data_IF_701216467709
#
_entry.id   IF_701216467709
#
_cell.length_a   1.000
_cell.length_b   1.000
_cell.length_c   1.000
_cell.angle_alpha   90.00
_cell.angle_beta   90.00
_cell.angle_gamma   90.00
#
_symmetry.space_group_name_H-M   'P 1'
#
loop_
_entity.id
_entity.type
_entity.pdbx_description
1 polymer ?
#
# COMPACT_ATOMS: atom_id res chain seq x y z
N UNK A 1 -37.76 29.69 -43.38
CA UNK A 1 -36.51 30.25 -42.94
C UNK A 1 -36.17 29.86 -41.23
N UNK A 2 -37.65 29.85 -40.28
CA UNK A 2 -37.06 29.63 -39.39
C UNK A 2 -37.44 28.54 -38.69
N UNK A 3 -37.36 27.32 -39.02
CA UNK A 3 -37.48 25.88 -38.43
C UNK A 3 -35.86 25.03 -38.77
N UNK A 4 -34.78 25.49 -39.70
CA UNK A 4 -33.57 25.13 -39.87
C UNK A 4 -33.03 26.02 -38.60
N UNK A 5 -33.36 27.44 -38.18
CA UNK A 5 -32.71 27.59 -37.15
C UNK A 5 -32.65 26.90 -35.90
N UNK A 6 -34.26 26.54 -35.50
CA UNK A 6 -34.46 25.41 -34.01
C UNK A 6 -33.44 24.10 -34.18
N UNK A 7 -33.32 23.07 -35.02
CA UNK A 7 -32.91 22.48 -35.12
C UNK A 7 -31.01 22.74 -35.36
N UNK A 8 -30.53 23.31 -35.75
CA UNK A 8 -29.35 24.45 -35.24
C UNK A 8 -28.96 24.42 -34.02
N UNK A 9 -29.84 25.04 -33.35
CA UNK A 9 -29.68 25.51 -31.85
C UNK A 9 -30.11 23.96 -30.53
N UNK A 10 -30.82 22.67 -31.47
CA UNK A 10 -30.77 22.02 -30.77
C UNK A 10 -29.69 20.91 -30.44
N UNK A 11 -28.57 21.33 -32.00
CA UNK A 11 -27.86 20.53 -32.10
C UNK A 11 -26.50 21.30 -31.13
N UNK A 12 -26.59 22.03 -31.10
CA UNK A 12 -25.53 22.77 -30.20
C UNK A 12 -25.15 22.86 -28.67
N UNK A 13 -26.61 22.51 -28.43
CA UNK A 13 -26.79 22.23 -26.60
C UNK A 13 -26.66 20.82 -26.55
N UNK A 14 -26.42 20.13 -27.58
CA UNK A 14 -26.06 19.08 -26.98
C UNK A 14 -24.33 18.74 -26.93
N UNK A 15 -24.17 19.38 -27.55
CA UNK A 15 -22.18 19.29 -27.49
C UNK A 15 -21.57 19.58 -26.49
N UNK A 16 -22.50 20.80 -25.59
CA UNK A 16 -21.43 21.41 -23.92
C UNK A 16 -21.70 19.70 -22.59
N UNK A 17 -22.17 18.81 -22.97
CA UNK A 17 -22.53 18.60 -21.60
C UNK A 17 -21.61 17.56 -21.41
N UNK A 18 -20.37 17.16 -21.79
CA UNK A 18 -19.40 16.16 -21.25
C UNK A 18 -17.78 16.33 -21.55
N UNK A 19 -17.20 17.50 -20.71
CA UNK A 19 -16.13 18.14 -19.74
C UNK A 19 -15.76 17.13 -18.80
N UNK A 20 -15.51 15.87 -18.91
CA UNK A 20 -15.27 15.61 -17.64
C UNK A 20 -13.79 15.23 -17.49
N UNK A 21 -12.66 16.49 -16.39
CA UNK A 21 -11.42 16.61 -16.88
C UNK A 21 -11.21 15.36 -16.26
N UNK A 22 -10.51 14.38 -16.99
CA UNK A 22 -9.83 13.02 -16.50
C UNK A 22 -8.70 13.38 -15.33
N UNK A 23 -9.53 12.99 -14.15
CA UNK A 23 -8.15 13.05 -12.97
C UNK A 23 -7.45 12.63 -12.88
N UNK A 24 -5.82 12.38 -12.67
CA UNK A 24 -5.24 12.06 -12.39
C UNK A 24 -4.30 11.40 -11.35
N UNK A 25 -5.36 10.53 -10.51
CA UNK A 25 -5.45 9.90 -9.33
C UNK A 25 -4.56 8.66 -9.54
N UNK A 26 -4.25 8.43 -7.97
CA UNK A 26 -4.09 6.89 -7.64
C UNK A 26 -5.19 6.10 -7.28
N UNK A 27 -5.42 4.90 -7.77
CA UNK A 27 -7.25 4.39 -7.50
C UNK A 27 -7.00 2.95 -7.55
N UNK A 28 -7.80 2.47 -6.54
CA UNK A 28 -7.47 0.95 -6.36
C UNK A 28 -9.33 0.27 -6.40
N UNK A 29 -9.32 -0.59 -7.82
CA UNK A 29 -10.53 -1.52 -7.87
C UNK A 29 -10.39 -2.61 -7.52
N UNK A 30 -11.55 -2.78 -6.39
CA UNK A 30 -11.58 -4.64 -5.72
C UNK A 30 -12.25 -4.88 -6.48
N UNK A 31 -11.91 -6.20 -7.20
CA UNK A 31 -12.94 -7.33 -8.02
C UNK A 31 -13.21 -8.45 -7.39
N UNK A 32 -12.89 -8.73 -6.33
CA UNK A 32 -12.57 -9.62 -5.53
C UNK A 32 -14.30 -9.74 -4.74
N UNK A 33 -14.54 -11.42 -4.32
CA UNK A 33 -15.69 -11.35 -3.44
C UNK A 33 -16.15 -11.03 -2.17
N UNK A 34 -15.12 -10.03 -1.59
CA UNK A 34 -15.42 -9.65 -0.56
C UNK A 34 -14.60 -7.69 -0.26
N UNK A 35 -14.87 -6.86 0.79
CA UNK A 35 -14.17 -5.79 1.04
C UNK A 35 -13.16 -6.00 1.54
N UNK A 36 -12.38 -4.88 1.38
CA UNK A 36 -11.01 -5.05 1.09
C UNK A 36 -10.55 -3.28 2.48
N UNK A 37 -9.48 -3.76 3.21
CA UNK A 37 -8.70 -2.38 3.87
C UNK A 37 -7.43 -2.03 2.84
N UNK A 38 -7.30 -1.36 3.04
CA UNK A 38 -6.11 -0.84 1.92
C UNK A 38 -5.72 0.13 2.86
N UNK A 39 -3.94 0.32 2.77
CA UNK A 39 -2.74 1.44 3.47
C UNK A 39 -2.19 1.84 2.22
N UNK A 40 -2.16 2.83 2.14
CA UNK A 40 -0.96 3.09 0.98
C UNK A 40 0.58 3.97 1.85
N UNK A 41 1.37 3.50 1.15
CA UNK A 41 2.84 4.62 1.62
C UNK A 41 3.84 4.86 0.34
N UNK A 42 4.10 5.87 0.39
CA UNK A 42 5.16 6.84 -0.10
C UNK A 42 6.19 7.39 0.33
N UNK A 43 7.38 7.80 -0.77
CA UNK A 43 8.40 8.50 -0.11
C UNK A 43 7.85 10.25 -0.66
N UNK A 44 8.67 10.69 0.67
CA UNK A 44 8.30 12.36 0.38
C UNK A 44 10.08 12.81 0.18
N UNK A 45 10.27 14.19 -0.05
CA UNK A 45 11.37 14.77 -0.10
C UNK A 45 12.13 14.38 0.89
N UNK A 46 11.73 14.35 2.30
CA UNK A 46 12.47 13.81 3.22
C UNK A 46 12.63 12.54 4.34
N UNK A 47 11.49 12.11 4.00
CA UNK A 47 10.83 10.89 4.70
C UNK A 47 9.86 10.13 4.02
N UNK A 48 10.18 8.62 4.70
CA UNK A 48 8.62 7.99 4.09
C UNK A 48 7.20 8.16 5.02
N UNK A 49 6.30 7.83 4.71
CA UNK A 49 4.56 8.32 4.93
C UNK A 49 4.03 7.38 4.49
N UNK A 50 2.92 6.49 5.91
CA UNK A 50 2.35 5.83 5.25
C UNK A 50 0.65 6.04 5.55
N UNK A 51 -0.29 5.65 5.19
CA UNK A 51 -1.58 6.23 5.12
C UNK A 51 -2.53 5.12 5.26
N UNK A 52 -3.81 5.07 5.95
CA UNK A 52 -5.10 3.90 5.67
C UNK A 52 -6.00 4.43 6.70
N UNK A 53 -6.93 3.68 6.81
CA UNK A 53 -7.79 2.70 5.78
C UNK A 53 -8.93 3.30 5.31
N UNK A 54 -8.44 2.23 3.53
CA UNK A 54 -9.48 3.04 3.40
C UNK A 54 -9.85 1.82 2.66
N UNK A 55 -11.66 1.76 3.05
CA UNK A 55 -12.21 0.82 2.55
C UNK A 55 -13.14 0.78 1.71
N UNK A 56 -12.60 -0.93 0.65
CA UNK A 56 -13.10 -0.51 -1.08
C UNK A 56 -13.71 -1.93 -0.71
N UNK A 57 -15.51 -1.44 -0.55
CA UNK A 57 -16.19 -2.67 -1.37
C UNK A 57 -16.48 -3.31 -2.83
N UNK A 58 -16.67 -4.61 -2.48
CA UNK A 58 -16.86 -5.11 -3.71
C UNK A 58 -17.14 -5.18 -4.77
N UNK A 59 -16.65 -4.83 -6.34
CA UNK A 59 -17.07 -4.47 -7.38
C UNK A 59 -17.06 -3.00 -7.42
N UNK A 60 -16.38 -2.08 -6.43
CA UNK A 60 -16.04 -0.39 -6.26
C UNK A 60 -15.22 -0.22 -6.66
N UNK A 61 -14.32 1.07 -7.10
CA UNK A 61 -13.12 1.82 -6.63
C UNK A 61 -13.19 2.46 -5.71
N UNK A 62 -11.69 2.95 -5.33
CA UNK A 62 -11.82 4.11 -3.96
C UNK A 62 -10.56 4.50 -4.81
N UNK A 63 -10.60 5.87 -4.80
CA UNK A 63 -9.15 6.83 -4.79
C UNK A 63 -8.27 7.12 -3.40
N UNK A 64 -7.39 7.04 -3.51
CA UNK A 64 -6.31 6.80 -2.55
C UNK A 64 -5.75 7.94 -2.82
N UNK A 65 -4.94 8.46 -3.68
CA UNK A 65 -4.59 9.82 -3.59
C UNK A 65 -5.18 10.98 -4.74
N UNK A 66 -5.46 11.68 -4.37
CA UNK A 66 -6.29 12.75 -5.13
C UNK A 66 -5.47 13.83 -5.77
N UNK A 67 -5.10 13.40 -7.36
CA UNK A 67 -4.69 14.20 -7.81
C UNK A 67 -2.94 13.84 -9.22
N UNK A 68 -2.30 14.34 -8.99
CA UNK A 68 -1.03 13.90 -10.17
C UNK A 68 -0.41 13.73 -9.31
N UNK A 69 0.11 12.32 -9.84
CA UNK A 69 1.42 10.99 -8.84
C UNK A 69 2.54 12.10 -9.10
N UNK A 70 3.12 12.06 -8.11
CA UNK A 70 4.58 12.49 -7.86
C UNK A 70 5.48 11.84 -7.88
N UNK A 71 5.51 10.17 -7.37
CA UNK A 71 6.54 9.44 -7.26
C UNK A 71 6.28 8.45 -8.55
N UNK A 72 6.98 7.73 -8.78
CA UNK A 72 6.97 6.82 -9.61
C UNK A 72 6.73 5.54 -8.93
N UNK A 73 7.16 5.29 -7.41
CA UNK A 73 6.99 4.04 -6.58
C UNK A 73 5.80 4.58 -5.25
N UNK A 74 4.90 3.81 -5.23
CA UNK A 74 4.06 3.66 -4.28
C UNK A 74 4.33 2.18 -3.39
N UNK A 75 3.58 2.51 -2.56
CA UNK A 75 3.59 0.86 -2.29
C UNK A 75 2.52 0.47 -1.18
N UNK A 76 1.58 -0.33 -1.33
CA UNK A 76 0.12 -1.22 -1.06
C UNK A 76 0.30 -2.46 -0.11
N UNK A 77 -0.53 -2.14 1.21
CA UNK A 77 -0.90 -2.95 1.61
C UNK A 77 -2.51 -3.18 1.90
N UNK A 78 -2.84 -4.29 1.66
CA UNK A 78 -4.22 -4.53 1.37
C UNK A 78 -4.49 -6.38 2.34
N UNK A 79 -5.49 -5.76 3.29
CA UNK A 79 -5.89 -6.76 3.90
C UNK A 79 -7.63 -6.93 3.69
N UNK A 80 -7.83 -8.55 4.04
CA UNK A 80 -9.05 -8.54 4.04
C UNK A 80 -9.49 -9.64 4.89
N UNK A 81 -10.77 -9.86 5.14
CA UNK A 81 -11.37 -10.79 6.06
C UNK A 81 -10.87 -12.02 6.32
N UNK A 82 -10.08 -12.72 5.50
CA UNK A 82 -9.78 -14.29 5.49
C UNK A 82 -7.98 -14.07 5.58
N UNK A 83 -7.52 -13.15 5.32
CA UNK A 83 -5.92 -12.96 5.40
C UNK A 83 -5.57 -11.62 6.08
N UNK A 84 -5.41 -11.83 7.24
CA UNK A 84 -4.61 -10.69 8.27
C UNK A 84 -3.07 -10.79 7.64
N UNK A 85 -2.07 -9.80 6.49
CA UNK A 85 -0.78 -9.55 6.86
C UNK A 85 -0.12 -10.47 5.89
N UNK A 86 -0.60 -11.33 5.45
CA UNK A 86 0.31 -11.86 4.62
C UNK A 86 0.33 -10.99 2.68
N UNK A 87 0.90 -9.75 3.54
CA UNK A 87 1.83 -9.02 1.91
C UNK A 87 3.08 -9.41 1.51
N UNK A 88 3.10 -9.80 0.00
CA UNK A 88 4.14 -10.25 -0.74
C UNK A 88 5.27 -9.11 -0.59
N UNK A 89 5.43 -8.31 0.07
CA UNK A 89 6.19 -6.98 -0.42
C UNK A 89 7.28 -6.71 0.09
N UNK A 90 8.09 -5.53 -0.42
CA UNK A 90 9.32 -5.61 0.27
C UNK A 90 9.98 -4.96 1.64
N UNK A 91 9.07 -3.64 1.38
CA UNK A 91 9.15 -2.60 2.32
C UNK A 91 8.57 -3.07 3.66
N UNK A 92 8.39 -2.75 4.95
CA UNK A 92 8.05 -2.74 5.90
C UNK A 92 7.88 -0.83 6.74
N UNK A 93 6.58 -0.87 6.70
CA UNK A 93 5.94 0.13 7.31
C UNK A 93 5.43 0.54 8.59
N UNK A 94 5.42 1.28 9.15
CA UNK A 94 4.15 1.42 9.94
C UNK A 94 2.93 2.26 9.88
N UNK A 95 1.92 1.05 10.39
CA UNK A 95 0.18 1.15 10.67
C UNK A 95 -0.10 1.06 11.80
N UNK A 96 -1.34 1.64 11.82
CA UNK A 96 -2.73 1.19 12.82
C UNK A 96 -3.91 0.87 13.14
N UNK A 97 -4.63 0.11 13.61
CA UNK A 97 -5.83 0.15 13.56
C UNK A 97 -6.80 0.80 13.11
N UNK A 98 -7.09 2.31 13.72
CA UNK A 98 -7.51 3.13 13.27
C UNK A 98 -7.17 3.77 12.29
N UNK A 99 -8.57 4.75 11.57
CA UNK A 99 -7.91 5.67 10.49
C UNK A 99 -6.14 6.24 10.84
N UNK A 100 -5.53 6.74 9.98
CA UNK A 100 -3.96 6.70 10.31
C UNK A 100 -3.16 7.38 9.07
N UNK A 101 -2.38 8.29 9.11
CA UNK A 101 -1.11 9.02 8.36
C UNK A 101 -0.06 9.19 9.37
N UNK A 102 0.97 8.12 9.10
CA UNK A 102 2.47 8.20 10.27
C UNK A 102 3.46 7.97 9.03
N UNK A 103 4.54 9.31 9.84
CA UNK A 103 5.83 9.92 9.07
C UNK A 103 6.46 8.84 9.51
N UNK A 104 7.69 8.42 8.64
CA UNK A 104 8.94 7.38 9.02
C UNK A 104 8.45 6.16 9.40
N UNK A 105 9.23 5.08 9.04
CA UNK A 105 9.08 3.26 8.85
C UNK A 105 9.82 2.54 10.02
N UNK A 106 10.86 3.82 10.92
CA UNK A 106 11.31 3.05 12.13
C UNK A 106 10.69 3.18 13.09
N UNK A 107 11.02 3.00 14.38
CA UNK A 107 10.78 2.54 15.87
C UNK A 107 8.66 2.48 15.74
N UNK A 108 8.65 1.85 14.66
CA UNK A 108 7.25 2.10 14.98
C UNK A 108 6.33 1.21 16.26
N UNK A 109 7.15 0.02 16.71
CA UNK A 109 6.46 -0.33 17.93
C UNK A 109 6.64 0.33 19.34
N UNK A 110 7.25 1.06 19.13
CA UNK A 110 7.99 1.96 20.82
C UNK A 110 6.90 3.26 20.39
N UNK A 111 6.62 3.80 19.09
CA UNK A 111 5.25 4.75 18.45
C UNK A 111 4.34 4.32 19.05
N UNK A 112 4.27 3.08 19.37
CA UNK A 112 2.99 2.72 19.65
C UNK A 112 2.51 1.83 18.33
N UNK A 113 2.83 2.10 17.16
CA UNK A 113 2.21 1.48 16.19
C UNK A 113 2.96 0.23 15.57
N UNK A 114 1.95 -0.75 14.84
CA UNK A 114 2.23 -1.83 14.33
C UNK A 114 3.25 -1.90 13.09
N UNK A 115 3.68 -3.03 12.83
CA UNK A 115 4.56 -2.86 11.36
C UNK A 115 4.14 -4.30 10.46
N UNK A 116 3.90 -3.43 9.14
CA UNK A 116 3.15 -4.18 7.81
C UNK A 116 4.31 -4.34 6.61
N UNK A 117 3.83 -5.21 6.08
CA UNK A 117 4.77 -5.69 4.54
C UNK A 117 4.07 -4.85 3.66
N UNK A 118 4.60 -3.76 2.81
CA UNK A 118 3.75 -3.11 1.63
C UNK A 118 4.34 -3.61 0.25
N UNK A 119 3.43 -4.49 -0.68
CA UNK A 119 3.79 -4.29 -1.78
C UNK A 119 4.01 -2.76 -2.66
N UNK A 120 5.38 -3.15 -3.59
CA UNK A 120 5.83 -2.01 -4.30
C UNK A 120 5.18 -2.38 -5.65
N UNK A 121 4.56 -1.03 -6.02
CA UNK A 121 4.16 -0.93 -7.61
C UNK A 121 4.26 0.57 -8.10
N UNK A 122 5.21 0.12 -8.80
CA UNK A 122 5.93 1.09 -10.13
C UNK A 122 5.06 1.58 -11.13
N UNK A 123 4.61 2.63 -11.30
CA UNK A 123 3.50 3.11 -12.08
C UNK A 123 4.70 3.77 -13.36
N UNK A 124 5.86 3.70 -13.66
CA UNK A 124 6.33 3.86 -14.46
C UNK A 124 6.63 5.24 -15.29
N UNK A 125 6.77 6.33 -13.94
CA UNK A 125 6.65 7.89 -13.89
C UNK A 125 5.38 8.35 -14.69
N UNK A 126 4.03 7.66 -14.37
CA UNK A 126 2.62 7.56 -14.82
C UNK A 126 1.79 8.51 -13.48
N UNK A 127 1.38 10.17 -14.35
CA UNK A 127 0.83 10.70 -13.30
C UNK A 127 -0.81 10.24 -12.64
N UNK A 128 -0.92 9.33 -12.98
CA UNK A 128 -1.81 8.55 -12.77
C UNK A 128 -2.02 7.35 -13.09
N UNK A 129 -2.42 6.22 -11.98
CA UNK A 129 -2.65 4.57 -11.99
C UNK A 129 -3.47 4.02 -11.23
N UNK A 130 -4.24 2.88 -12.11
CA UNK A 130 -4.97 1.78 -11.60
C UNK A 130 -4.37 0.70 -10.98
N UNK A 131 -4.73 0.10 -9.98
CA UNK A 131 -4.36 -1.37 -9.14
C UNK A 131 -5.76 -1.99 -9.01
N UNK A 132 -6.23 -3.37 -9.93
CA UNK A 132 -7.31 -3.91 -9.48
C UNK A 132 -6.88 -5.56 -8.99
N UNK A 133 -7.95 -5.43 -7.88
CA UNK A 133 -7.18 -6.34 -6.99
C UNK A 133 -8.25 -7.20 -7.24
N UNK A 134 -7.84 -8.62 -7.59
CA UNK A 134 -8.39 -10.16 -7.97
C UNK A 134 -8.35 -10.92 -7.17
N UNK A 135 -9.36 -11.82 -7.06
CA UNK A 135 -9.15 -13.23 -6.29
C UNK A 135 -8.37 -14.30 -7.06
N UNK A 136 -7.18 -14.45 -6.40
CA UNK A 136 -6.37 -15.53 -7.09
C UNK A 136 -7.06 -16.97 -6.79
N UNK A 137 -7.04 -17.22 -8.09
CA UNK A 137 -7.65 -19.33 -7.20
C UNK A 137 -6.64 -19.75 -6.35
N UNK A 138 -6.88 -19.82 -5.67
CA UNK A 138 -6.36 -21.19 -4.44
C UNK A 138 -6.52 -22.56 -5.26
N UNK A 139 -5.40 -22.95 -6.11
CA UNK A 139 -5.07 -23.97 -6.14
C UNK A 139 -5.35 -25.00 -4.84
N UNK A 140 -6.24 -25.45 -4.50
CA UNK A 140 -6.33 -26.14 -3.56
C UNK A 140 -5.72 -27.27 -3.51
N UNK A 141 -4.31 -28.03 -4.05
CA UNK A 141 -3.59 -29.30 -3.53
C UNK A 141 -4.19 -29.86 -3.12
N UNK A 142 -5.28 -30.62 -3.20
CA UNK A 142 -6.22 -31.55 -3.19
C UNK A 142 -5.95 -32.95 -3.83
N UNK A 143 -4.74 -33.23 -3.84
CA UNK A 143 -4.43 -34.86 -4.77
C UNK A 143 -4.19 -36.16 -3.37
N UNK A 144 -4.51 -36.03 -2.37
CA UNK A 144 -4.28 -37.55 -1.34
C UNK A 144 -3.87 -38.55 -2.06
N UNK A 145 -2.88 -38.98 -1.74
CA UNK A 145 -2.25 -40.85 -1.55
C UNK A 145 -1.98 -41.75 -2.55
N UNK A 146 -1.42 -42.57 -3.24
CA UNK A 146 -0.37 -43.33 -2.24
C UNK A 146 0.84 -43.93 -2.47
N UNK A 147 1.70 -43.88 -1.30
CA UNK A 147 3.52 -44.09 -1.63
C UNK A 147 3.58 -45.01 -2.68
N UNK A 148 5.05 -45.17 -3.26
CA UNK A 148 6.11 -45.78 -3.59
C UNK A 148 7.36 -45.18 -4.59
N UNK A 149 8.81 -45.13 -4.46
CA UNK A 149 9.61 -45.43 -4.52
C UNK A 149 10.75 -44.69 -4.01
N UNK A 150 11.85 -44.86 -3.02
CA UNK A 150 13.16 -44.63 -3.04
C UNK A 150 13.86 -44.32 -4.08
N UNK A 151 14.64 -43.47 -4.53
CA UNK A 151 16.11 -43.20 -4.24
C UNK A 151 16.63 -41.77 -3.97
N UNK A 152 17.66 -42.48 -3.13
CA UNK A 152 19.02 -41.54 -2.45
C UNK A 152 19.69 -40.65 -3.30
N UNK A 153 20.08 -39.79 -2.24
CA UNK A 153 21.17 -38.48 -2.04
C UNK A 153 21.89 -38.07 -3.00
N UNK A 154 22.13 -36.26 -3.39
CA UNK A 154 23.53 -35.86 -3.04
C UNK A 154 23.35 -34.56 -2.48
N UNK A 155 24.11 -33.97 -1.99
CA UNK A 155 24.99 -32.71 -1.22
C UNK A 155 24.13 -31.53 -1.55
N UNK A 156 24.24 -31.13 -0.73
CA UNK A 156 24.18 -29.31 -0.51
C UNK A 156 24.88 -28.24 -1.44
N UNK A 157 24.93 -27.33 -1.58
CA UNK A 157 25.73 -26.52 -0.34
C UNK A 157 24.46 -24.79 -0.61
N UNK A 158 24.82 -24.54 1.06
CA UNK A 158 23.84 -24.10 1.49
C UNK A 158 24.69 -22.51 0.79
N UNK A 159 23.83 -21.61 0.47
CA UNK A 159 23.88 -19.99 0.31
C UNK A 159 23.61 -19.04 1.46
N UNK A 160 23.77 -18.77 2.84
CA UNK A 160 22.96 -18.33 3.77
C UNK A 160 23.67 -16.54 2.97
N UNK A 161 22.64 -15.53 3.44
CA UNK A 161 23.05 -13.97 3.05
C UNK A 161 24.30 -13.97 4.17
N UNK A 162 24.66 -13.04 3.79
CA UNK A 162 26.00 -12.42 4.69
C UNK A 162 25.35 -11.47 5.58
N UNK A 163 26.18 -11.86 6.85
CA UNK A 163 25.95 -11.24 8.07
C UNK A 163 26.70 -9.80 8.31
N UNK A 164 26.48 -8.86 8.47
CA UNK A 164 26.87 -7.26 8.95
C UNK A 164 26.78 -7.25 9.92
N UNK A 165 28.39 -5.67 10.53
CA UNK A 165 28.83 -6.50 11.36
C UNK A 165 28.36 -5.56 12.38
N UNK A 166 28.40 -5.60 13.87
CA UNK A 166 27.98 -5.60 15.15
C UNK A 166 28.67 -3.94 15.16
N UNK A 167 28.16 -3.17 15.40
CA UNK A 167 28.32 -1.61 15.93
C UNK A 167 28.17 -1.73 17.27
N UNK A 168 29.20 -1.50 17.81
CA UNK A 168 29.09 -1.07 19.85
C UNK A 168 28.36 0.02 19.64
N UNK A 169 27.66 -0.74 21.20
CA UNK A 169 26.82 0.03 22.00
C UNK A 169 28.44 1.03 22.72
N UNK A 170 28.01 2.40 22.45
CA UNK A 170 28.55 3.32 23.36
C UNK A 170 27.28 3.99 24.03
N UNK A 171 27.44 4.38 25.28
CA UNK A 171 26.93 4.09 26.44
C UNK A 171 27.30 5.74 26.25
N UNK A 172 26.50 7.06 26.05
CA UNK A 172 26.34 8.26 26.03
C UNK A 172 25.68 8.20 27.80
N UNK A 173 25.83 8.95 28.62
CA UNK A 173 25.67 9.17 29.79
C UNK A 173 24.79 10.52 29.51
N UNK A 174 23.55 10.06 30.31
CA UNK A 174 22.33 11.30 30.38
C UNK A 174 22.63 12.06 31.13
N UNK A 175 22.40 13.56 30.52
CA UNK A 175 22.99 14.45 32.11
C UNK A 175 21.56 14.48 32.69
N UNK A 176 21.82 14.35 33.96
CA UNK A 176 20.79 14.37 35.25
C UNK A 176 20.26 15.69 35.07
N UNK A 177 19.18 16.40 35.04
CA UNK A 177 18.36 17.47 34.80
C UNK A 177 18.40 17.38 36.67
N UNK A 178 19.26 17.97 37.60
CA UNK A 178 18.59 18.81 39.12
C UNK A 178 17.63 19.54 39.09
N UNK A 179 16.48 19.26 39.22
CA UNK A 179 15.40 19.98 39.50
C UNK A 179 15.77 20.78 40.98
N UNK A 180 16.15 22.14 41.03
CA UNK A 180 16.53 22.73 42.38
C UNK A 180 15.24 23.09 42.37
N UNK A 181 14.92 22.60 44.04
CA UNK A 181 13.76 23.37 44.49
C UNK A 181 13.88 24.75 45.19
N UNK A 182 13.12 25.64 44.26
CA UNK A 182 13.12 26.89 45.26
C UNK A 182 12.30 26.69 46.54
N UNK A 183 13.00 27.21 47.31
CA UNK A 183 12.14 27.49 48.57
C UNK A 183 10.56 28.26 48.86
N UNK A 184 9.84 28.54 49.36
CA UNK A 184 8.97 29.20 49.82
C UNK A 184 9.08 28.68 51.18
#
# INVERSE_FOLDING_TARGET
>A
MLKGLRILFLNVLVLFFAFECAKADFRVCNTTQEPVGIAIGYRTVSNWVSEGWWIVPTTECRTLIDGPLVSRFYYLYVENTRKKGSGVGTVMMCVQDSQFTIEGIHNCFVRGFQKAKFEEIDTGDQTNWMVQLTDKPVLHDSTVAPSTSVSKATSAPTLAPPAEPNSISKSIPVPTFRFSKSSS
#
